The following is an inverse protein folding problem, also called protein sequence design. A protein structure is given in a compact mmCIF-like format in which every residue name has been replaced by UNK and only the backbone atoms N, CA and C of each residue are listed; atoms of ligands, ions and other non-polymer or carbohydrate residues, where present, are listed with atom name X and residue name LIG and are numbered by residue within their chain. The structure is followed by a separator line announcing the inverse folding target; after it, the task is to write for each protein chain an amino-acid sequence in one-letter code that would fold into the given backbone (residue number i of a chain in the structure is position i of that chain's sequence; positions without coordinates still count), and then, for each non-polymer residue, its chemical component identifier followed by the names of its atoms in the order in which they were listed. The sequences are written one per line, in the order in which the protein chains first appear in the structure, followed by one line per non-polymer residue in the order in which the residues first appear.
data_IF_603934261370
#
_entry.id   IF_603934261370
#
_cell.length_a   1.000
_cell.length_b   1.000
_cell.length_c   1.000
_cell.angle_alpha   90.00
_cell.angle_beta   90.00
_cell.angle_gamma   90.00
#
_symmetry.space_group_name_H-M   'P 1'
#
loop_
_entity.id
_entity.type
_entity.pdbx_description
1 polymer ?
#
# COMPACT_ATOMS: atom_id res chain seq x y z
N UNK A 1 -20.18 8.12 -7.66
CA UNK A 1 -19.56 7.24 -6.76
C UNK A 1 -18.88 5.76 -7.40
N UNK A 2 -17.30 5.47 -6.85
CA UNK A 2 -16.69 4.48 -7.73
C UNK A 2 -17.00 3.50 -7.30
N UNK A 3 -16.57 2.19 -8.16
CA UNK A 3 -16.81 0.47 -7.38
C UNK A 3 -15.56 0.56 -7.07
N UNK A 4 -15.86 -0.12 -5.96
CA UNK A 4 -14.56 -0.58 -4.81
C UNK A 4 -15.25 -1.98 -4.37
N UNK A 5 -13.86 -3.15 -4.68
CA UNK A 5 -14.13 -4.33 -3.49
C UNK A 5 -13.04 -4.27 -2.90
N UNK A 6 -13.42 -4.88 -1.05
CA UNK A 6 -13.03 -5.71 -0.56
C UNK A 6 -12.66 -6.90 -0.56
N UNK A 7 -10.85 -7.68 -0.99
CA UNK A 7 -10.72 -8.86 -1.29
C UNK A 7 -9.71 -9.24 -0.41
N UNK A 8 -9.63 -10.50 0.03
CA UNK A 8 -8.72 -11.30 0.47
C UNK A 8 -7.03 -10.79 -0.11
N UNK A 9 -6.63 -10.40 0.92
CA UNK A 9 -4.89 -9.74 0.26
C UNK A 9 -4.24 -11.17 0.20
N UNK A 10 -4.78 -12.26 0.89
CA UNK A 10 -3.91 -12.98 -0.04
C UNK A 10 -4.17 -14.49 -1.11
N UNK A 11 -5.48 -14.87 -1.51
CA UNK A 11 -5.85 -15.23 -2.41
C UNK A 11 -5.62 -13.94 -3.52
N UNK A 12 -6.14 -12.37 -3.36
CA UNK A 12 -5.59 -11.68 -4.63
C UNK A 12 -4.42 -12.12 -4.89
N UNK A 13 -3.23 -12.12 -3.94
CA UNK A 13 -1.73 -12.10 -4.32
C UNK A 13 -1.78 -13.52 -5.08
N UNK A 14 -2.18 -14.64 -4.72
CA UNK A 14 -2.04 -15.86 -5.05
C UNK A 14 -2.30 -15.75 -6.65
N UNK A 15 -3.73 -15.83 -6.45
CA UNK A 15 -4.20 -15.37 -8.25
C UNK A 15 -3.27 -14.62 -9.46
N UNK A 16 -3.03 -13.03 -8.59
CA UNK A 16 -1.67 -12.60 -9.47
C UNK A 16 -0.78 -12.94 -10.35
N UNK A 17 -0.29 -13.55 -8.75
CA UNK A 17 1.13 -14.75 -9.26
C UNK A 17 0.85 -15.94 -10.29
N UNK A 18 -0.39 -16.63 -10.13
CA UNK A 18 -0.65 -17.48 -11.23
C UNK A 18 -0.66 -16.57 -12.49
N UNK A 19 -1.70 -15.87 -12.72
CA UNK A 19 -1.82 -15.02 -13.95
C UNK A 19 -0.48 -14.36 -14.28
N UNK A 20 0.75 -14.21 -13.58
CA UNK A 20 1.74 -13.70 -14.08
C UNK A 20 2.30 -14.68 -14.57
N UNK A 21 2.77 -15.98 -13.94
CA UNK A 21 3.09 -16.80 -14.16
C UNK A 21 2.73 -18.10 -15.59
N UNK A 22 1.51 -17.73 -15.84
CA UNK A 22 0.95 -18.53 -16.70
C UNK A 22 0.98 -17.55 -18.16
N UNK A 23 1.45 -16.35 -17.92
CA UNK A 23 1.56 -15.07 -19.08
C UNK A 23 2.54 -15.43 -20.23
N UNK A 24 2.14 -15.59 -21.42
CA UNK A 24 3.44 -16.05 -22.33
C UNK A 24 4.19 -14.87 -22.64
N UNK A 25 5.54 -15.35 -22.96
CA UNK A 25 6.64 -14.35 -23.03
C UNK A 25 6.93 -13.20 -21.86
N UNK A 26 6.32 -13.54 -20.66
CA UNK A 26 6.71 -13.03 -19.37
C UNK A 26 7.29 -13.84 -18.04
N UNK A 27 8.56 -13.49 -17.86
CA UNK A 27 9.60 -14.01 -17.15
C UNK A 27 9.64 -13.51 -15.83
N UNK A 28 8.95 -14.25 -14.82
CA UNK A 28 9.28 -13.37 -13.55
C UNK A 28 10.34 -13.67 -12.59
N UNK A 29 10.77 -13.09 -11.93
CA UNK A 29 12.10 -13.04 -11.27
C UNK A 29 12.11 -12.69 -9.97
N UNK A 30 12.78 -13.17 -8.70
CA UNK A 30 12.71 -12.78 -7.38
C UNK A 30 14.20 -12.13 -7.54
N UNK A 31 14.48 -10.66 -7.49
CA UNK A 31 15.48 -9.79 -7.54
C UNK A 31 15.61 -8.78 -6.75
N UNK A 32 16.55 -8.14 -6.16
CA UNK A 32 16.12 -6.52 -5.53
C UNK A 32 16.67 -6.09 -6.80
N UNK A 33 16.64 -5.19 -7.03
CA UNK A 33 16.93 -4.24 -8.45
C UNK A 33 17.64 -2.92 -8.26
N UNK A 34 19.28 -2.84 -7.99
CA UNK A 34 20.15 -1.82 -7.17
C UNK A 34 20.50 -0.25 -8.14
N UNK A 35 20.08 -0.77 -9.21
CA UNK A 35 20.70 0.07 -10.39
C UNK A 35 20.04 0.64 -12.02
N UNK A 36 20.17 1.31 -12.56
CA UNK A 36 19.83 1.54 -13.74
C UNK A 36 20.88 1.78 -14.35
N UNK A 37 20.82 0.66 -15.59
CA UNK A 37 21.47 0.67 -16.60
C UNK A 37 21.82 1.89 -17.96
N UNK A 38 22.15 3.33 -17.57
CA UNK A 38 21.95 4.03 -18.60
C UNK A 38 23.27 4.64 -19.36
N UNK A 39 23.75 4.55 -20.60
CA UNK A 39 24.93 5.19 -21.49
C UNK A 39 23.72 5.75 -22.55
N UNK A 40 24.87 7.30 -22.39
CA UNK A 40 24.90 8.25 -23.13
C UNK A 40 23.17 8.69 -23.26
N UNK A 41 22.68 8.52 -22.26
CA UNK A 41 20.85 9.08 -21.92
C UNK A 41 19.91 8.28 -22.30
N UNK A 42 20.63 7.11 -23.10
CA UNK A 42 19.63 5.95 -23.16
C UNK A 42 19.40 4.34 -22.09
N UNK A 43 18.68 4.19 -21.55
CA UNK A 43 18.61 2.69 -20.80
C UNK A 43 18.57 1.68 -21.50
N UNK A 44 19.60 1.01 -20.50
CA UNK A 44 20.34 -0.44 -21.65
C UNK A 44 19.52 -1.24 -20.48
N UNK A 45 18.81 -1.29 -19.32
CA UNK A 45 18.63 -2.21 -18.24
C UNK A 45 19.03 -2.07 -17.04
N UNK A 46 18.86 -2.84 -16.53
CA UNK A 46 18.99 -3.12 -14.97
C UNK A 46 19.95 -4.19 -14.42
N UNK A 47 20.69 -3.80 -13.03
CA UNK A 47 21.46 -4.35 -12.80
C UNK A 47 20.90 -5.15 -11.04
N UNK A 48 20.58 -6.23 -10.46
CA UNK A 48 20.31 -6.09 -9.15
C UNK A 48 21.43 -6.41 -8.26
N UNK A 49 21.13 -6.72 -7.06
CA UNK A 49 22.09 -6.97 -5.78
C UNK A 49 23.17 -8.13 -5.84
N UNK A 50 22.24 -9.28 -6.51
CA UNK A 50 23.44 -10.69 -6.91
C UNK A 50 24.62 -9.91 -7.80
N UNK A 51 24.60 -9.03 -9.10
CA UNK A 51 25.11 -8.67 -9.90
C UNK A 51 24.77 -9.20 -11.00
N UNK A 52 23.68 -9.84 -11.14
CA UNK A 52 23.04 -9.87 -12.18
C UNK A 52 22.76 -8.84 -13.62
N UNK A 53 22.70 -9.01 -14.67
CA UNK A 53 22.36 -7.74 -15.41
C UNK A 53 21.42 -8.31 -16.14
N UNK A 54 20.18 -7.62 -16.39
CA UNK A 54 18.97 -7.88 -17.38
C UNK A 54 19.37 -6.67 -18.16
N UNK A 55 19.38 -7.03 -19.86
CA UNK A 55 19.24 -5.63 -20.50
C UNK A 55 17.56 -5.71 -20.87
N UNK A 56 17.36 -4.45 -21.34
CA UNK A 56 16.32 -4.13 -22.34
C UNK A 56 16.20 -2.94 -22.61
N UNK A 57 15.18 -2.79 -23.38
CA UNK A 57 15.02 -1.56 -24.08
C UNK A 57 14.11 -0.35 -23.28
N UNK A 58 13.58 -0.75 -22.58
CA UNK A 58 12.47 -0.13 -21.98
C UNK A 58 12.73 -0.48 -20.37
N UNK A 59 12.34 0.19 -19.33
CA UNK A 59 12.25 -0.22 -17.85
C UNK A 59 10.97 0.67 -17.05
N UNK A 60 10.20 -0.01 -16.71
CA UNK A 60 9.23 0.56 -15.85
C UNK A 60 9.02 0.44 -14.59
N UNK A 61 9.17 1.20 -13.56
CA UNK A 61 9.27 1.34 -12.27
C UNK A 61 7.78 1.21 -11.70
N UNK A 62 7.49 0.45 -11.09
CA UNK A 62 6.39 -0.24 -10.08
C UNK A 62 6.57 -0.43 -8.45
N UNK A 63 7.86 0.42 -8.10
CA UNK A 63 8.22 0.26 -6.71
C UNK A 63 7.44 0.04 -5.23
N UNK A 64 6.06 0.67 -5.79
CA UNK A 64 4.90 0.54 -4.60
C UNK A 64 5.46 1.73 -3.49
N UNK A 65 5.47 0.96 -2.12
CA UNK A 65 6.08 1.56 -1.08
C UNK A 65 7.43 1.18 -0.50
N UNK A 66 8.16 1.04 -1.16
CA UNK A 66 9.61 -0.10 -0.63
C UNK A 66 10.44 0.62 -0.88
N UNK A 67 10.70 1.93 -1.59
CA UNK A 67 12.08 2.59 -1.99
C UNK A 67 12.19 3.51 0.00
N UNK A 68 13.54 2.70 0.29
CA UNK A 68 13.86 3.21 0.88
C UNK A 68 13.07 3.55 2.45
N UNK A 69 11.94 2.10 2.22
CA UNK A 69 10.93 1.90 3.45
C UNK A 69 10.74 1.89 4.61
N UNK A 70 10.43 3.46 5.54
CA UNK A 70 10.04 3.47 7.02
C UNK A 70 8.69 2.63 7.03
N UNK A 71 8.62 1.59 8.22
CA UNK A 71 7.49 1.55 8.51
C UNK A 71 7.19 1.88 10.36
N UNK A 72 5.96 2.87 10.78
CA UNK A 72 6.15 3.34 12.19
C UNK A 72 4.62 2.58 13.10
N UNK A 73 5.14 2.53 13.58
CA UNK A 73 3.89 1.57 15.03
C UNK A 73 3.95 2.29 15.99
N UNK A 74 3.30 3.21 16.40
CA UNK A 74 3.55 4.04 17.38
C UNK A 74 4.81 4.85 18.19
N UNK A 75 5.16 4.81 18.68
CA UNK A 75 7.12 5.32 18.62
C UNK A 75 7.91 4.40 18.35
N UNK A 76 7.43 2.71 17.89
CA UNK A 76 8.52 2.09 17.21
C UNK A 76 8.86 2.59 15.74
N UNK A 77 10.15 2.84 15.50
CA UNK A 77 10.52 3.00 13.82
C UNK A 77 11.36 1.68 12.90
N UNK A 78 10.39 1.13 12.02
CA UNK A 78 11.78 -0.26 11.38
C UNK A 78 11.44 0.04 10.23
N UNK A 79 12.67 -0.27 9.89
CA UNK A 79 13.35 0.30 8.32
C UNK A 79 13.15 -1.25 7.27
N UNK A 80 11.98 -0.92 7.38
CA UNK A 80 11.22 -2.36 6.46
C UNK A 80 10.17 -1.64 6.00
N UNK A 81 10.10 -2.69 4.85
CA UNK A 81 8.99 -2.47 4.03
C UNK A 81 7.59 -2.58 4.59
N UNK A 82 6.30 -2.73 4.17
CA UNK A 82 5.12 -3.21 4.49
C UNK A 82 5.68 -4.46 4.79
N UNK A 83 4.75 -5.07 5.79
CA UNK A 83 4.16 -6.57 6.54
C UNK A 83 5.71 -7.26 7.23
N UNK A 84 6.60 -6.28 7.30
CA UNK A 84 7.96 -6.81 7.84
C UNK A 84 8.77 -7.60 6.19
N UNK A 85 8.13 -6.83 5.24
CA UNK A 85 9.38 -7.74 4.03
C UNK A 85 10.44 -6.35 3.84
N UNK A 86 11.53 -6.57 3.50
CA UNK A 86 12.67 -5.78 3.14
C UNK A 86 12.34 -4.53 2.10
N UNK A 87 13.29 -3.21 2.89
CA UNK A 87 13.21 -1.99 2.35
C UNK A 87 13.89 -2.43 0.89
N UNK A 88 13.46 -1.69 -0.09
CA UNK A 88 14.48 -1.51 -1.42
C UNK A 88 15.25 -0.41 -0.96
N UNK A 89 16.40 -0.48 -0.63
CA UNK A 89 17.50 0.33 -0.05
C UNK A 89 17.92 0.98 -1.09
N UNK A 90 18.72 0.30 -2.23
CA UNK A 90 19.24 0.39 -3.04
C UNK A 90 19.61 1.52 -4.04
N UNK A 91 18.18 0.74 -5.11
CA UNK A 91 17.60 1.84 -6.03
C UNK A 91 18.00 3.26 -6.05
N UNK A 92 17.46 3.71 -5.08
CA UNK A 92 16.85 5.47 -5.06
C UNK A 92 18.54 6.18 -5.20
N UNK A 93 19.46 5.70 -5.05
CA UNK A 93 20.40 6.54 -5.76
C UNK A 93 20.88 6.91 -6.71
N UNK A 94 20.99 5.30 -7.35
CA UNK A 94 20.61 5.27 -9.41
C UNK A 94 19.70 5.91 -9.91
N UNK A 95 18.30 6.42 -9.17
CA UNK A 95 17.40 7.17 -9.58
C UNK A 95 17.46 8.39 -9.29
N UNK A 96 18.68 8.76 -8.77
CA UNK A 96 18.93 10.30 -7.86
C UNK A 96 19.73 10.64 -9.13
N UNK A 97 20.69 9.91 -9.51
CA UNK A 97 22.09 10.02 -10.34
C UNK A 97 21.49 10.17 -11.80
N UNK A 98 20.50 9.82 -12.46
CA UNK A 98 19.67 9.12 -13.38
C UNK A 98 18.40 10.54 -13.61
N UNK A 99 18.87 11.55 -12.68
CA UNK A 99 17.85 12.61 -13.02
C UNK A 99 16.65 12.84 -12.30
N UNK A 100 16.18 11.46 -11.63
CA UNK A 100 14.84 11.37 -10.79
C UNK A 100 14.48 12.26 -9.81
N UNK A 101 14.23 13.32 -9.43
CA UNK A 101 13.50 14.29 -8.52
C UNK A 101 12.92 13.15 -7.38
N UNK A 102 13.62 12.85 -6.13
CA UNK A 102 12.80 12.03 -5.47
C UNK A 102 12.40 12.92 -3.99
N UNK A 103 11.23 12.45 -3.29
CA UNK A 103 10.58 13.04 -2.98
C UNK A 103 10.33 11.47 -1.66
N UNK A 104 9.90 12.09 -0.13
CA UNK A 104 9.07 11.28 1.33
C UNK A 104 7.76 11.45 1.10
N UNK A 105 6.89 10.32 0.70
CA UNK A 105 5.62 9.96 1.03
C UNK A 105 5.42 9.32 2.12
N UNK A 106 4.16 9.75 2.82
CA UNK A 106 3.67 9.02 4.01
C UNK A 106 2.47 8.30 3.59
N UNK A 107 1.82 7.19 4.00
CA UNK A 107 0.54 6.72 3.89
C UNK A 107 0.45 6.05 4.94
N UNK A 108 -0.89 6.15 5.57
CA UNK A 108 -1.41 5.48 6.82
C UNK A 108 -2.07 4.27 6.52
N UNK A 109 -2.11 3.59 7.15
CA UNK A 109 -2.57 2.21 7.27
C UNK A 109 -3.74 1.68 8.44
N UNK A 110 -5.14 1.37 8.22
CA UNK A 110 -5.58 1.33 10.29
C UNK A 110 -5.28 0.17 10.64
N UNK A 111 -5.50 0.34 11.85
CA UNK A 111 -4.77 -1.04 12.78
C UNK A 111 -5.46 -2.08 12.29
N UNK A 112 -5.14 -3.27 12.34
CA UNK A 112 -5.54 -4.30 12.49
C UNK A 112 -5.66 -5.13 13.64
N UNK A 113 -7.33 -5.49 13.95
CA UNK A 113 -7.65 -5.82 15.39
C UNK A 113 -7.92 -7.66 14.90
N UNK A 114 -7.78 -8.39 16.29
CA UNK A 114 -8.47 -9.29 16.21
C UNK A 114 -10.00 -9.66 16.35
N UNK A 115 -10.25 -10.38 15.69
CA UNK A 115 -12.19 -10.49 15.10
C UNK A 115 -12.50 -10.75 16.45
N UNK A 116 -11.98 -11.84 17.08
CA UNK A 116 -12.37 -11.88 18.32
C UNK A 116 -12.63 -11.31 19.35
N UNK A 117 -12.19 -10.17 19.14
CA UNK A 117 -11.98 -8.78 20.04
C UNK A 117 -13.24 -7.98 20.00
N UNK A 118 -14.34 -7.95 18.72
CA UNK A 118 -15.48 -6.94 18.26
C UNK A 118 -16.19 -7.78 18.67
N UNK A 119 -16.84 -6.71 19.20
CA UNK A 119 -18.77 -6.65 19.75
C UNK A 119 -19.46 -5.87 18.63
N UNK A 120 -19.25 -6.98 17.79
CA UNK A 120 -20.60 -7.07 16.89
C UNK A 120 -21.95 -6.17 17.13
N UNK A 121 -22.00 -6.66 18.10
CA UNK A 121 -23.46 -6.19 18.29
C UNK A 121 -23.77 -4.50 18.70
N UNK A 122 -23.28 -3.99 19.12
CA UNK A 122 -22.84 -2.02 18.67
C UNK A 122 -22.42 -1.72 17.61
N UNK A 123 -22.31 -2.45 16.45
CA UNK A 123 -21.93 -2.01 15.28
C UNK A 123 -23.50 -2.08 14.44
N UNK A 124 -23.48 -1.81 13.32
CA UNK A 124 -24.36 -1.52 12.24
C UNK A 124 -23.53 -2.23 11.07
N UNK A 125 -24.61 -3.45 10.24
CA UNK A 125 -23.83 -4.28 9.52
C UNK A 125 -24.34 -3.79 8.21
N UNK A 126 -22.94 -3.91 7.36
CA UNK A 126 -23.07 -3.12 5.96
C UNK A 126 -22.64 -4.14 5.08
N UNK A 127 -24.01 -4.62 4.26
CA UNK A 127 -23.76 -6.02 3.48
C UNK A 127 -23.21 -5.06 2.06
N UNK A 128 -22.39 -6.10 1.22
CA UNK A 128 -22.08 -5.51 -0.10
C UNK A 128 -23.61 -5.35 -1.20
N UNK A 129 -23.29 -4.87 -2.17
CA UNK A 129 -24.36 -4.20 -3.03
C UNK A 129 -25.26 -5.63 -3.52
N UNK A 130 -26.05 -5.42 -3.80
CA UNK A 130 -27.50 -6.52 -3.86
C UNK A 130 -27.35 -7.29 -5.07
N UNK A 131 -26.98 -5.74 -6.23
CA UNK A 131 -26.41 -6.05 -7.32
C UNK A 131 -24.79 -5.79 -7.71
N UNK A 132 -23.95 -6.90 -7.82
CA UNK A 132 -22.73 -6.68 -8.14
C UNK A 132 -22.52 -6.74 -9.87
N UNK A 133 -21.71 -4.66 -9.51
CA UNK A 133 -21.32 -4.63 -11.08
C UNK A 133 -19.91 -4.87 -11.24
N UNK A 134 -19.66 -6.02 -12.23
CA UNK A 134 -17.99 -5.94 -12.50
C UNK A 134 -17.39 -4.83 -12.69
N UNK A 135 -16.27 -4.77 -12.48
CA UNK A 135 -15.31 -3.45 -12.85
C UNK A 135 -14.66 -3.73 -14.58
N UNK A 136 -14.88 -5.03 -15.17
CA UNK A 136 -14.52 -4.92 -16.52
C UNK A 136 -15.71 -5.69 -17.02
N UNK A 137 -16.50 -4.67 -18.47
CA UNK A 137 -17.61 -4.96 -19.05
C UNK A 137 -17.47 -5.84 -19.88
N UNK A 138 -16.55 -7.06 -20.01
CA UNK A 138 -16.46 -8.34 -20.47
C UNK A 138 -16.99 -9.51 -19.79
N UNK A 139 -16.71 -8.91 -18.32
CA UNK A 139 -17.06 -10.15 -17.22
C UNK A 139 -18.84 -10.28 -17.44
N UNK A 140 -18.98 -11.49 -17.23
CA UNK A 140 -20.65 -11.62 -16.81
C UNK A 140 -20.78 -11.18 -15.74
N UNK A 141 -22.14 -10.01 -14.73
CA UNK A 141 -22.34 -10.21 -13.69
C UNK A 141 -22.75 -11.39 -12.80
N UNK A 142 -23.37 -12.45 -13.59
CA UNK A 142 -23.93 -13.81 -13.08
C UNK A 142 -22.66 -14.41 -12.56
N UNK A 143 -21.86 -14.51 -12.81
CA UNK A 143 -20.13 -14.98 -12.42
C UNK A 143 -19.63 -14.39 -11.54
N UNK A 144 -19.78 -13.23 -10.79
CA UNK A 144 -19.21 -12.75 -9.82
C UNK A 144 -19.81 -13.72 -8.67
N UNK A 145 -18.80 -13.92 -7.78
CA UNK A 145 -19.35 -14.34 -6.62
C UNK A 145 -20.05 -14.01 -5.67
N UNK A 146 -21.13 -13.91 -5.50
CA UNK A 146 -22.59 -13.28 -4.18
C UNK A 146 -22.23 -13.62 -3.11
N UNK A 147 -21.40 -14.26 -2.63
CA UNK A 147 -21.00 -14.28 -0.95
C UNK A 147 -20.49 -13.32 -0.23
N UNK A 148 -20.76 -11.93 -0.19
CA UNK A 148 -19.94 -11.03 0.25
C UNK A 148 -19.79 -11.17 1.65
N UNK A 149 -18.19 -10.59 2.04
CA UNK A 149 -18.16 -10.32 3.68
C UNK A 149 -18.82 -9.01 3.99
N UNK A 150 -19.66 -9.03 4.84
CA UNK A 150 -19.96 -7.75 5.03
C UNK A 150 -19.20 -7.26 6.22
N UNK A 151 -19.09 -5.34 6.00
CA UNK A 151 -18.64 -4.41 6.46
C UNK A 151 -19.46 -3.85 8.02
N UNK A 152 -18.50 -3.86 9.01
CA UNK A 152 -19.43 -3.32 10.25
C UNK A 152 -19.19 -1.58 10.51
N UNK A 153 -20.24 -1.07 10.19
CA UNK A 153 -19.73 0.66 10.98
C UNK A 153 -19.86 0.80 12.63
N UNK A 154 -18.94 1.51 12.64
CA UNK A 154 -18.84 1.97 13.85
C UNK A 154 -18.54 3.64 14.56
N UNK A 155 -18.65 4.21 14.90
CA UNK A 155 -18.39 5.72 14.95
C UNK A 155 -17.53 5.87 16.09
N UNK A 156 -16.69 6.86 15.73
CA UNK A 156 -15.88 7.53 16.90
C UNK A 156 -16.93 8.28 18.00
N UNK A 157 -16.69 8.82 18.73
CA UNK A 157 -17.38 10.16 19.55
C UNK A 157 -16.48 10.95 20.42
N UNK A 158 -16.97 11.51 21.13
CA UNK A 158 -16.23 12.86 21.87
C UNK A 158 -15.36 12.20 22.81
N UNK A 159 -15.49 11.56 23.42
CA UNK A 159 -14.65 10.78 24.17
C UNK A 159 -13.36 10.18 23.73
N UNK A 160 -13.71 9.52 22.65
CA UNK A 160 -12.91 9.11 21.43
C UNK A 160 -11.64 10.42 20.63
N UNK A 161 -12.49 11.15 20.59
CA UNK A 161 -11.64 12.63 19.93
C UNK A 161 -10.83 13.01 21.42
N UNK A 162 -11.39 13.32 22.49
CA UNK A 162 -10.66 13.86 23.43
C UNK A 162 -9.06 13.03 24.01
N UNK A 163 -9.68 11.52 23.95
CA UNK A 163 -8.73 10.51 24.06
C UNK A 163 -7.03 10.78 22.78
N UNK A 164 -8.06 10.96 21.55
CA UNK A 164 -6.94 11.29 20.70
C UNK A 164 -5.87 12.84 20.31
N UNK A 165 -6.90 13.43 20.61
CA UNK A 165 -6.07 15.17 20.76
C UNK A 165 -5.47 15.28 22.19
N UNK A 166 -5.92 14.53 23.45
CA UNK A 166 -4.64 14.83 24.77
C UNK A 166 -3.49 13.62 24.28
N UNK A 167 -3.60 12.91 23.15
CA UNK A 167 -2.25 12.02 22.97
C UNK A 167 -1.31 12.39 21.86
N UNK A 168 -1.66 13.64 20.78
CA UNK A 168 -1.22 14.41 19.61
C UNK A 168 0.43 14.15 19.25
N UNK A 169 0.94 14.69 21.00
CA UNK A 169 2.26 14.51 20.80
C UNK A 169 2.77 13.10 21.10
N UNK A 170 2.67 12.02 20.93
CA UNK A 170 2.76 10.77 20.64
C UNK A 170 2.82 10.31 19.43
N UNK A 171 1.75 11.16 18.42
CA UNK A 171 1.25 10.73 17.21
C UNK A 171 2.45 10.95 16.64
N UNK A 172 3.16 9.86 16.11
CA UNK A 172 4.26 10.07 14.86
C UNK A 172 3.99 11.09 13.71
N UNK A 173 2.81 11.04 13.23
CA UNK A 173 2.81 12.52 12.28
C UNK A 173 2.91 14.16 13.30
N UNK A 174 2.33 14.06 14.33
CA UNK A 174 2.34 15.30 15.08
C UNK A 174 3.50 15.46 15.67
N UNK A 175 4.44 14.50 16.21
CA UNK A 175 5.13 14.64 16.78
C UNK A 175 6.68 14.83 16.40
N UNK A 176 6.64 15.36 14.46
CA UNK A 176 7.88 15.09 13.68
C UNK A 176 8.35 14.03 13.44
N UNK A 177 8.02 13.09 13.56
CA UNK A 177 8.76 11.67 13.48
C UNK A 177 8.88 10.88 12.06
N UNK A 178 7.50 11.83 11.63
CA UNK A 178 7.24 11.06 9.95
C UNK A 178 7.42 12.71 9.09
N UNK A 179 8.38 12.70 8.52
CA UNK A 179 8.02 13.81 7.30
C UNK A 179 7.96 13.52 6.52
N UNK A 180 7.35 14.42 5.91
CA UNK A 180 6.38 13.49 4.40
C UNK A 180 5.18 14.03 4.06
N UNK A 181 5.10 14.19 2.96
CA UNK A 181 3.40 14.51 1.81
C UNK A 181 2.77 13.24 1.51
N UNK A 182 1.52 13.47 2.04
CA UNK A 182 0.32 12.31 2.38
C UNK A 182 -0.33 12.65 0.94
N UNK A 183 -1.09 11.61 0.69
CA UNK A 183 -2.03 11.33 -0.76
C UNK A 183 -2.95 12.17 -0.31
N UNK A 184 -3.67 12.86 -1.35
CA UNK A 184 -4.38 14.08 -0.90
C UNK A 184 -5.71 14.00 -0.79
N UNK A 185 -5.81 12.39 -0.48
CA UNK A 185 -7.05 11.62 0.00
C UNK A 185 -6.97 10.52 1.33
N UNK A 186 -5.93 10.65 1.82
CA UNK A 186 -5.21 9.29 3.06
C UNK A 186 -5.03 10.52 4.11
N UNK A 187 -6.30 10.87 4.87
CA UNK A 187 -5.88 11.59 6.21
C UNK A 187 -5.94 10.26 7.14
N UNK A 188 -5.06 10.80 7.95
CA UNK A 188 -4.81 10.06 9.26
C UNK A 188 -6.15 10.01 10.01
N UNK A 189 -6.15 9.49 11.45
CA UNK A 189 -7.45 9.51 12.30
C UNK A 189 -6.73 10.84 12.85
N UNK A 190 -6.18 11.28 13.92
CA UNK A 190 -5.51 12.30 14.04
C UNK A 190 -5.49 13.82 13.19
N UNK A 191 -5.78 13.53 11.88
CA UNK A 191 -5.89 14.58 11.24
C UNK A 191 -7.45 14.64 10.85
N UNK A 192 -8.18 13.78 11.08
CA UNK A 192 -9.28 14.02 11.05
C UNK A 192 -10.39 14.58 12.17
N UNK A 193 -9.87 13.91 13.42
CA UNK A 193 -10.57 14.86 14.65
C UNK A 193 -9.81 15.93 14.68
N UNK A 194 -8.35 16.61 14.19
CA UNK A 194 -8.07 17.72 14.39
C UNK A 194 -8.64 18.54 13.41
N UNK A 195 -8.79 18.86 12.29
CA UNK A 195 -9.42 19.48 11.24
C UNK A 195 -10.80 19.06 10.78
N UNK A 196 -11.59 18.04 11.10
CA UNK A 196 -12.82 17.73 11.02
C UNK A 196 -14.20 17.54 12.33
N UNK A 197 -13.46 16.95 13.12
CA UNK A 197 -14.25 17.12 14.51
C UNK A 197 -14.33 17.80 15.30
#
# INVERSE_FOLDING_TARGET
HSLRAQADKADYSARMRQVLQNTDHLTLRQAEVTELMVENKVIRGVKTFSGAEYYAKAVVLCTGTYLRARCVYGEVSNATGPNGLQAANHLTDSLVENGVEMFRFKTGTPARIDKRSVDFSKMQEQKGDERVVPFSFTTDPESVQKDQVSCWLTYTNEQTHEIIRSNLDRSPLYSGVIHGTGPRYCPSIEDKVVRFA
#
